data_IF_274580044654
#
_entry.id   IF_274580044654
#
_cell.length_a   1.000
_cell.length_b   1.000
_cell.length_c   1.000
_cell.angle_alpha   90.00
_cell.angle_beta   90.00
_cell.angle_gamma   90.00
#
_symmetry.space_group_name_H-M   'P 1'
#
loop_
_entity.id
_entity.type
_entity.pdbx_description
1 polymer ?
#
# COMPACT_ATOMS: atom_id res chain seq x y z
N UNK A 1 3.45 -16.34 2.87
CA UNK A 1 2.15 -17.05 2.93
C UNK A 1 2.16 -17.88 4.30
N UNK A 2 0.86 -18.57 4.57
CA UNK A 2 1.24 -19.73 5.72
C UNK A 2 0.78 -20.88 5.10
N UNK A 3 1.21 -22.12 5.87
CA UNK A 3 0.84 -23.07 5.23
C UNK A 3 -0.73 -23.19 5.82
N UNK A 4 -1.54 -24.44 5.48
CA UNK A 4 -2.74 -24.31 5.74
C UNK A 4 -3.77 -23.30 5.81
N UNK A 5 -3.34 -21.96 5.23
CA UNK A 5 -3.94 -21.00 4.43
C UNK A 5 -4.25 -20.61 3.43
N UNK A 6 -5.76 -20.32 3.50
CA UNK A 6 -6.07 -19.86 1.80
C UNK A 6 -6.15 -18.31 1.61
N UNK A 7 -5.29 -18.10 0.99
CA UNK A 7 -5.45 -17.04 -0.04
C UNK A 7 -6.04 -16.70 -1.00
N UNK A 8 -6.96 -17.55 -2.04
CA UNK A 8 -7.58 -17.33 -3.67
C UNK A 8 -9.39 -16.87 -3.11
N UNK A 9 -9.54 -17.16 -4.17
CA UNK A 9 -11.05 -16.73 -4.36
C UNK A 9 -11.93 -17.98 -3.33
N UNK A 10 -12.37 -17.45 -2.68
CA UNK A 10 -13.45 -18.89 -1.58
C UNK A 10 -14.36 -19.23 -2.36
N UNK A 11 -14.52 -19.26 -3.28
CA UNK A 11 -15.39 -19.66 -4.13
C UNK A 11 -15.13 -20.96 -4.35
N UNK A 12 -14.07 -21.03 -5.01
CA UNK A 12 -12.88 -22.16 -5.75
C UNK A 12 -13.25 -22.69 -4.55
N UNK A 13 -13.44 -23.07 -2.89
CA UNK A 13 -13.23 -24.05 -2.05
C UNK A 13 -14.50 -24.81 -1.96
N UNK A 14 -15.65 -24.25 -2.62
CA UNK A 14 -16.86 -25.17 -2.53
C UNK A 14 -17.08 -25.46 -3.73
N UNK A 15 -16.64 -25.48 -4.77
CA UNK A 15 -16.80 -25.56 -6.46
C UNK A 15 -15.96 -26.76 -6.50
N UNK A 16 -15.51 -27.99 -5.42
CA UNK A 16 -14.77 -28.87 -5.68
C UNK A 16 -15.43 -29.69 -7.19
N UNK A 17 -16.09 -29.87 -8.07
CA UNK A 17 -16.13 -30.52 -9.27
C UNK A 17 -16.15 -28.98 -10.30
N UNK A 18 -15.89 -28.31 -10.42
CA UNK A 18 -15.13 -27.03 -11.15
C UNK A 18 -16.87 -26.02 -11.43
N UNK A 19 -17.02 -25.50 -12.13
CA UNK A 19 -17.20 -24.16 -12.50
C UNK A 19 -19.17 -24.35 -12.63
N UNK A 20 -19.56 -26.07 -12.70
CA UNK A 20 -20.59 -26.66 -12.86
C UNK A 20 -21.68 -26.62 -11.52
N UNK A 21 -21.45 -26.53 -10.20
CA UNK A 21 -21.97 -26.11 -9.32
C UNK A 21 -22.28 -24.76 -8.57
N UNK A 22 -23.68 -24.79 -8.19
CA UNK A 22 -24.17 -23.76 -7.59
C UNK A 22 -23.38 -22.98 -6.62
N UNK A 23 -22.44 -22.07 -6.56
CA UNK A 23 -22.07 -21.96 -5.35
C UNK A 23 -23.20 -20.92 -4.43
N UNK A 24 -24.53 -20.51 -4.80
CA UNK A 24 -25.42 -19.99 -4.09
C UNK A 24 -25.79 -20.88 -2.78
N UNK A 25 -25.62 -22.01 -2.54
CA UNK A 25 -26.03 -23.04 -1.45
C UNK A 25 -24.86 -22.54 0.07
N UNK A 26 -23.56 -21.48 -0.58
CA UNK A 26 -23.34 -21.31 0.62
C UNK A 26 -23.25 -19.76 0.56
N UNK A 27 -23.28 -19.20 2.09
CA UNK A 27 -23.41 -17.84 2.31
C UNK A 27 -22.35 -16.80 1.40
N UNK A 28 -22.21 -15.60 1.42
CA UNK A 28 -21.23 -14.78 0.78
C UNK A 28 -20.71 -14.93 2.46
N UNK A 29 -21.05 -14.62 3.69
CA UNK A 29 -20.95 -14.42 4.93
C UNK A 29 -20.04 -15.92 5.42
N UNK A 30 -20.33 -16.66 4.97
CA UNK A 30 -19.80 -17.64 5.06
C UNK A 30 -18.00 -18.39 4.57
N UNK A 31 -18.30 -17.62 2.75
CA UNK A 31 -17.32 -17.75 1.84
C UNK A 31 -16.64 -16.39 2.43
N UNK A 32 -16.82 -15.53 2.70
CA UNK A 32 -15.72 -14.52 3.68
C UNK A 32 -14.77 -14.87 4.58
N UNK A 33 -15.38 -15.85 5.41
CA UNK A 33 -14.41 -16.88 6.83
C UNK A 33 -13.81 -17.24 6.44
N UNK A 34 -13.60 -18.12 4.92
CA UNK A 34 -12.82 -19.09 4.60
C UNK A 34 -11.52 -18.42 3.93
N UNK A 35 -11.74 -17.33 3.35
CA UNK A 35 -10.07 -16.26 3.17
C UNK A 35 -9.89 -15.61 4.19
N UNK A 36 -8.06 -16.21 4.44
CA UNK A 36 -7.14 -15.20 5.03
C UNK A 36 -7.19 -13.62 4.02
N UNK A 37 -7.26 -12.44 5.29
CA UNK A 37 -7.22 -11.29 4.72
C UNK A 37 -5.73 -11.07 3.90
N UNK A 38 -5.81 -10.20 2.96
CA UNK A 38 -4.53 -10.21 2.29
C UNK A 38 -4.07 -9.08 3.23
N UNK A 39 -2.42 -8.79 3.89
CA UNK A 39 -2.18 -8.54 4.69
C UNK A 39 -1.85 -6.92 3.85
N UNK A 40 -2.54 -6.15 2.80
CA UNK A 40 -2.36 -4.60 2.40
C UNK A 40 -3.44 -4.62 1.19
N UNK A 41 -4.51 -3.78 1.46
CA UNK A 41 -5.54 -3.65 0.57
C UNK A 41 -5.28 -2.42 -0.34
N UNK A 42 -4.94 -2.49 -1.92
CA UNK A 42 -4.91 -2.03 -3.05
C UNK A 42 -5.81 -1.08 -3.83
N UNK A 43 -6.42 -0.09 -3.29
CA UNK A 43 -7.86 0.73 -4.11
C UNK A 43 -7.61 0.59 -5.44
N UNK A 44 -8.82 -0.36 -5.91
CA UNK A 44 -8.86 -0.04 -7.41
C UNK A 44 -9.56 1.33 -7.60
N UNK A 45 -8.23 1.28 -9.11
CA UNK A 45 -9.32 2.89 -9.33
C UNK A 45 -8.31 4.22 -8.31
N UNK A 46 -7.87 4.02 -7.28
CA UNK A 46 -7.13 4.82 -7.10
C UNK A 46 -4.98 4.92 -6.92
N UNK A 47 -5.00 3.65 -6.62
CA UNK A 47 -3.67 2.86 -6.04
C UNK A 47 -3.17 2.11 -7.29
N UNK A 48 -4.39 1.11 -7.52
CA UNK A 48 -3.80 0.04 -8.50
C UNK A 48 -5.14 -0.72 -9.10
N UNK A 49 -4.95 -1.35 -10.46
CA UNK A 49 -5.87 -2.18 -10.93
C UNK A 49 -5.74 -3.21 -10.86
N UNK A 50 -4.76 -3.44 -11.23
CA UNK A 50 -4.03 -4.76 -11.40
C UNK A 50 -2.57 -5.26 -10.95
N UNK A 51 -2.30 -5.20 -9.14
CA UNK A 51 -1.23 -5.50 -9.59
C UNK A 51 -0.74 -6.83 -9.64
N UNK A 52 0.85 -6.51 -9.70
CA UNK A 52 1.75 -7.45 -10.27
C UNK A 52 2.74 -8.07 -9.33
N UNK A 53 3.84 -9.05 -9.43
CA UNK A 53 5.24 -9.48 -8.49
C UNK A 53 5.20 -8.70 -7.73
N UNK A 54 5.27 -8.91 -6.24
CA UNK A 54 5.89 -8.05 -5.37
C UNK A 54 7.58 -7.99 -5.11
N UNK A 55 8.20 -7.70 -5.40
CA UNK A 55 9.65 -7.67 -5.11
C UNK A 55 10.47 -6.90 -4.04
N UNK A 56 10.86 -7.33 -2.48
CA UNK A 56 12.12 -6.74 -2.08
C UNK A 56 12.79 -5.91 -2.49
N UNK A 57 12.98 -5.07 -1.97
CA UNK A 57 14.27 -3.80 -2.14
C UNK A 57 15.17 -4.51 -1.66
N UNK A 58 16.48 -4.42 -2.13
CA UNK A 58 17.56 -5.47 -1.38
C UNK A 58 18.18 -3.99 -0.63
N UNK A 59 18.98 -4.39 -0.05
CA UNK A 59 19.65 -3.17 1.36
C UNK A 59 20.50 -2.72 0.88
N UNK A 60 20.29 -1.78 0.56
CA UNK A 60 21.30 -0.37 0.26
C UNK A 60 20.84 0.29 -0.93
N UNK A 61 19.67 -0.33 -1.92
CA UNK A 61 19.23 -0.23 -2.82
C UNK A 61 17.93 1.34 -2.89
N UNK A 62 17.72 1.86 -3.33
CA UNK A 62 16.86 3.61 -3.69
C UNK A 62 17.03 3.85 -1.96
N UNK A 63 18.14 4.42 -1.70
CA UNK A 63 17.92 4.72 -0.32
C UNK A 63 17.71 4.04 0.98
N UNK A 64 17.21 4.64 1.53
CA UNK A 64 16.40 4.06 2.80
C UNK A 64 15.33 3.33 2.66
N UNK A 65 15.01 3.06 1.15
CA UNK A 65 13.84 2.33 1.19
C UNK A 65 13.67 0.75 1.31
N UNK A 66 15.25 0.22 2.23
CA UNK A 66 15.44 -1.41 2.12
C UNK A 66 14.29 -1.76 3.00
N UNK A 67 14.19 -2.97 2.63
CA UNK A 67 12.82 -4.22 3.29
C UNK A 67 11.64 -3.81 2.85
N UNK A 68 11.21 -2.39 2.26
CA UNK A 68 9.98 -2.55 1.48
C UNK A 68 9.84 -3.46 0.26
N UNK A 69 8.69 -3.73 -0.04
CA UNK A 69 8.22 -4.38 -1.31
C UNK A 69 7.86 -3.19 -2.38
N UNK A 70 8.44 -3.56 -3.41
CA UNK A 70 7.89 -2.79 -4.82
C UNK A 70 6.75 -3.82 -5.39
N UNK A 71 5.68 -3.66 -6.15
CA UNK A 71 4.66 -3.81 -6.60
C UNK A 71 4.69 -3.00 -8.15
N UNK A 72 4.51 -3.88 -9.26
CA UNK A 72 4.39 -3.43 -10.17
C UNK A 72 3.07 -3.79 -10.49
N UNK A 73 2.08 -2.81 -11.51
CA UNK A 73 1.16 -2.34 -12.06
C UNK A 73 0.99 -2.68 -13.57
N UNK A 74 -0.15 -3.21 -13.91
CA UNK A 74 -0.50 -4.04 -15.29
C UNK A 74 -1.22 -2.88 -16.14
N UNK A 75 -1.88 -1.86 -15.52
CA UNK A 75 -3.16 -0.86 -16.38
C UNK A 75 -2.42 0.31 -16.28
N UNK A 76 -1.21 0.75 -15.76
CA UNK A 76 -0.83 2.08 -15.47
C UNK A 76 0.43 2.52 -15.58
N UNK A 77 1.19 3.23 -15.58
CA UNK A 77 2.37 3.66 -15.26
C UNK A 77 2.92 3.96 -13.82
N UNK A 78 2.56 3.18 -13.00
CA UNK A 78 2.57 2.93 -11.75
C UNK A 78 3.26 1.80 -11.00
N UNK A 79 4.82 2.06 -9.99
CA UNK A 79 4.95 0.90 -9.57
C UNK A 79 4.53 1.58 -7.39
N UNK A 80 4.02 0.78 -6.75
CA UNK A 80 3.42 0.88 -5.65
C UNK A 80 5.00 0.23 -4.56
N UNK A 81 5.02 1.02 -3.49
CA UNK A 81 5.42 1.03 -2.23
C UNK A 81 4.44 -0.29 -1.68
N UNK A 82 5.27 -1.10 -0.79
CA UNK A 82 4.76 -1.67 0.58
C UNK A 82 5.53 -1.98 1.60
N UNK A 83 5.05 -1.41 2.76
CA UNK A 83 5.77 -1.11 4.00
C UNK A 83 4.41 -2.25 5.06
N UNK A 84 5.41 -3.14 5.52
CA UNK A 84 4.92 -4.15 5.99
C UNK A 84 4.62 -3.60 7.84
N UNK A 85 3.73 -3.78 8.53
CA UNK A 85 3.60 -3.28 10.30
C UNK A 85 2.90 -4.60 10.71
N UNK A 86 3.53 -5.77 10.62
CA UNK A 86 3.01 -6.63 11.75
C UNK A 86 2.62 -6.41 13.01
N UNK A 87 1.38 -7.14 13.56
CA UNK A 87 1.24 -6.72 15.21
C UNK A 87 0.44 -7.98 15.57
N UNK A 88 2.16 -8.44 16.44
CA UNK A 88 1.96 -9.85 16.95
C UNK A 88 1.93 -10.73 15.38
N UNK A 89 0.89 -12.05 15.59
CA UNK A 89 1.04 -12.73 14.39
C UNK A 89 0.67 -12.08 12.63
N UNK A 90 -0.11 -10.99 13.13
CA UNK A 90 -1.19 -10.44 11.97
C UNK A 90 -0.25 -9.98 11.21
N UNK A 91 -0.59 -10.38 9.98
CA UNK A 91 0.19 -9.32 8.52
C UNK A 91 -0.67 -8.29 8.71
N UNK A 92 0.09 -7.40 8.29
CA UNK A 92 -0.70 -6.00 7.96
C UNK A 92 0.64 -4.52 7.36
N UNK A 93 -0.02 -3.27 6.67
CA UNK A 93 1.08 -2.40 6.63
C UNK A 93 0.44 -1.51 6.23
N UNK A 94 1.31 -0.83 5.06
CA UNK A 94 0.73 0.74 4.21
C UNK A 94 1.30 0.59 2.89
N UNK A 95 0.36 0.58 1.92
CA UNK A 95 1.05 0.86 0.19
C UNK A 95 0.83 2.18 -0.05
N UNK A 96 1.83 2.50 -0.34
CA UNK A 96 2.19 4.46 -0.77
C UNK A 96 2.28 3.95 -2.28
N UNK A 97 1.99 5.32 -3.11
CA UNK A 97 2.38 5.56 -4.66
C UNK A 97 3.55 5.66 -4.36
N UNK A 98 4.80 4.99 -5.77
CA UNK A 98 6.07 4.80 -5.47
C UNK A 98 6.60 5.99 -6.67
N UNK A 99 6.42 5.16 -7.90
CA UNK A 99 6.67 5.83 -8.78
C UNK A 99 5.48 5.87 -9.91
N UNK A 100 4.85 7.25 -10.20
CA UNK A 100 4.23 7.62 -11.20
C UNK A 100 4.51 8.01 -12.56
N UNK A 101 4.67 7.88 -13.68
CA UNK A 101 5.69 8.87 -14.92
C UNK A 101 5.10 8.16 -16.17
N UNK A 102 5.09 8.79 -16.88
CA UNK A 102 4.46 8.39 -18.72
C UNK A 102 5.80 7.39 -19.13
N UNK A 103 6.91 7.68 -18.52
CA UNK A 103 8.22 7.26 -18.97
C UNK A 103 8.29 5.42 -18.82
N UNK A 104 7.63 5.43 -17.67
CA UNK A 104 7.38 3.83 -16.91
C UNK A 104 6.95 3.12 -17.69
N UNK A 105 5.30 3.91 -18.62
CA UNK A 105 4.54 2.98 -19.16
C UNK A 105 3.20 2.08 -18.39
N UNK A 106 2.79 1.69 -18.97
CA UNK A 106 1.82 0.19 -18.35
C UNK A 106 2.75 -1.20 -18.29
N UNK A 107 2.16 -2.07 -18.22
CA UNK A 107 2.51 -3.22 -18.26
C UNK A 107 3.07 -3.85 -17.24
N UNK A 108 3.58 -2.79 -16.34
CA UNK A 108 4.77 -3.70 -15.06
C UNK A 108 4.71 -4.53 -14.55
N UNK A 109 4.84 -5.62 -15.13
CA UNK A 109 4.77 -7.45 -14.62
C UNK A 109 5.69 -8.16 -13.80
N UNK A 110 7.00 -7.80 -14.04
CA UNK A 110 8.42 -8.85 -13.80
C UNK A 110 9.23 -7.51 -13.36
N UNK A 111 9.62 -8.02 -11.90
CA UNK A 111 11.04 -6.93 -11.29
C UNK A 111 11.74 -7.52 -11.06
N UNK A 112 12.93 -7.18 -10.98
CA UNK A 112 14.18 -8.06 -10.31
C UNK A 112 14.46 -6.56 -10.12
N UNK A 113 15.96 -6.66 -9.15
CA UNK A 113 17.18 -6.23 -8.73
C UNK A 113 18.34 -6.55 -9.44
N UNK A 114 19.32 -5.99 -9.90
CA UNK A 114 20.79 -6.10 -10.29
C UNK A 114 21.57 -5.72 -9.71
N UNK A 115 23.03 -6.65 -9.43
CA UNK A 115 23.97 -6.11 -8.54
C UNK A 115 24.14 -4.87 -8.66
N UNK A 116 24.21 -4.17 -9.85
CA UNK A 116 24.38 -2.40 -9.59
C UNK A 116 23.29 -1.69 -9.12
N UNK A 117 22.38 -2.31 -8.49
CA UNK A 117 21.20 -1.09 -7.69
C UNK A 117 19.89 -1.20 -8.63
N UNK A 118 20.38 -1.27 -9.99
CA UNK A 118 18.93 -1.32 -10.94
C UNK A 118 18.38 -2.12 -10.55
N UNK A 119 16.93 -1.07 -11.18
CA UNK A 119 15.62 -2.42 -11.27
C UNK A 119 15.08 -2.29 -12.84
N UNK A 120 15.19 -3.68 -12.85
CA UNK A 120 14.57 -3.93 -14.42
C UNK A 120 13.35 -4.53 -13.93
N UNK A 121 12.31 -4.07 -15.25
CA UNK A 121 10.83 -4.36 -15.31
C UNK A 121 10.29 -4.62 -16.55
N UNK A 122 10.43 -6.25 -16.68
CA UNK A 122 9.87 -6.69 -17.66
C UNK A 122 8.15 -6.63 -18.12
N UNK A 123 7.71 -6.12 -19.27
CA UNK A 123 6.50 -5.49 -19.97
C UNK A 123 5.74 -7.00 -20.11
N UNK A 124 4.58 -7.27 -19.96
CA UNK A 124 3.42 -7.77 -20.37
C UNK A 124 2.31 -6.87 -21.30
N UNK A 125 1.57 -7.66 -22.51
CA UNK A 125 0.60 -7.41 -22.90
C UNK A 125 -0.52 -8.11 -22.39
N UNK A 126 -1.49 -8.18 -22.55
CA UNK A 126 -2.47 -8.74 -22.40
C UNK A 126 -3.46 -8.17 -23.39
N UNK A 127 -4.85 -8.86 -23.60
CA UNK A 127 -5.70 -8.12 -24.77
C UNK A 127 -6.54 -7.04 -23.95
N UNK A 128 -6.47 -6.85 -22.39
CA UNK A 128 -7.02 -5.91 -22.11
C UNK A 128 -6.24 -4.47 -21.44
N UNK A 129 -5.18 -5.21 -21.29
CA UNK A 129 -4.34 -4.29 -20.28
C UNK A 129 -2.83 -4.13 -21.03
N UNK A 130 -1.58 -3.46 -20.59
CA UNK A 130 -0.64 -3.81 -20.96
C UNK A 130 0.92 -2.89 -21.17
N UNK A 131 1.76 -3.54 -21.99
CA UNK A 131 2.77 -2.95 -22.54
C UNK A 131 4.02 -3.74 -22.70
N UNK A 132 4.58 -3.36 -23.69
CA UNK A 132 5.91 -4.24 -24.04
C UNK A 132 7.45 -4.10 -23.77
N UNK A 133 8.55 -4.33 -23.66
CA UNK A 133 9.74 -3.91 -23.27
C UNK A 133 10.32 -4.14 -22.28
N UNK A 134 10.99 -3.80 -21.73
CA UNK A 134 12.13 -3.68 -20.44
C UNK A 134 12.34 -2.51 -20.32
N UNK A 135 11.79 -2.05 -18.82
CA UNK A 135 12.59 -0.64 -18.20
C UNK A 135 13.56 -0.47 -17.24
N UNK A 136 14.13 0.21 -17.12
CA UNK A 136 15.29 -0.07 -16.36
C UNK A 136 15.02 1.50 -15.47
N UNK A 137 14.96 1.38 -14.29
CA UNK A 137 15.02 2.66 -13.12
C UNK A 137 16.06 2.02 -12.24
N UNK A 138 17.10 3.47 -12.07
CA UNK A 138 18.11 3.75 -11.38
C UNK A 138 17.62 5.09 -10.51
N UNK A 139 18.26 5.07 -9.43
CA UNK A 139 18.51 6.37 -8.45
C UNK A 139 19.66 6.81 -9.81
N UNK A 140 19.64 8.26 -9.75
CA UNK A 140 20.37 9.39 -10.05
C UNK A 140 21.40 9.63 -8.87
N UNK A 141 22.85 9.17 -8.77
CA UNK A 141 23.70 9.54 -8.30
C UNK A 141 23.37 10.64 -7.12
N UNK A 142 22.77 11.36 -7.27
CA UNK A 142 22.61 12.46 -6.38
C UNK A 142 21.35 12.44 -5.61
N UNK A 143 20.37 11.46 -5.91
CA UNK A 143 19.51 11.10 -5.20
C UNK A 143 18.99 10.60 -4.15
N UNK A 144 20.11 10.50 -3.06
CA UNK A 144 19.87 9.96 -1.57
C UNK A 144 19.04 11.20 -0.76
N UNK A 145 19.12 11.86 -1.62
CA UNK A 145 18.43 13.17 -0.84
C UNK A 145 16.57 13.14 -1.10
N UNK A 146 16.11 12.49 -1.94
CA UNK A 146 14.44 12.45 -1.80
C UNK A 146 13.52 12.09 -0.80
N UNK A 147 12.58 12.80 -0.12
CA UNK A 147 12.03 12.63 0.33
C UNK A 147 10.95 11.72 0.42
N UNK A 148 10.86 10.57 1.08
CA UNK A 148 10.13 9.66 1.01
C UNK A 148 9.24 9.04 2.56
N UNK A 149 8.19 8.48 2.27
CA UNK A 149 7.96 7.62 3.95
C UNK A 149 8.66 6.58 3.96
N UNK A 150 9.49 6.42 5.15
CA UNK A 150 10.04 5.01 4.99
C UNK A 150 9.86 3.81 5.74
N UNK A 151 8.83 4.22 6.77
CA UNK A 151 8.04 3.74 7.95
C UNK A 151 6.78 4.19 8.42
N UNK A 152 6.00 3.32 8.40
CA UNK A 152 4.44 3.36 8.54
C UNK A 152 4.18 2.28 10.09
N UNK A 153 3.74 2.76 11.19
CA UNK A 153 3.25 2.18 12.58
C UNK A 153 2.01 2.61 12.73
N UNK A 154 0.88 1.23 12.90
CA UNK A 154 0.02 1.61 13.67
C UNK A 154 0.71 2.02 15.83
N UNK A 155 -0.01 2.74 15.98
CA UNK A 155 0.19 2.95 17.17
C UNK A 155 -1.14 2.44 18.20
N UNK A 156 -1.68 2.66 19.37
CA UNK A 156 -2.74 2.64 20.25
C UNK A 156 -3.54 3.77 20.14
N UNK A 157 -2.88 5.60 19.33
CA UNK A 157 -3.37 6.30 19.34
C UNK A 157 -3.54 6.79 18.00
N UNK A 158 -3.37 5.86 17.11
CA UNK A 158 -3.34 6.68 15.74
C UNK A 158 -2.01 5.81 14.72
N UNK A 159 -1.26 6.76 13.95
CA UNK A 159 -0.38 6.26 13.27
C UNK A 159 1.39 7.20 13.72
N UNK A 160 2.17 6.20 13.33
CA UNK A 160 3.47 7.34 13.62
C UNK A 160 4.08 6.71 11.80
N UNK A 161 4.57 8.08 11.60
CA UNK A 161 4.90 7.71 9.85
C UNK A 161 6.70 8.51 10.30
N UNK A 162 7.38 7.60 9.69
CA UNK A 162 8.98 8.08 9.40
C UNK A 162 9.50 8.64 7.96
N UNK A 163 10.22 9.51 8.00
CA UNK A 163 10.71 9.88 6.77
C UNK A 163 11.95 9.72 6.51
N UNK A 164 12.52 9.72 5.29
CA UNK A 164 13.93 9.54 4.71
C UNK A 164 14.95 10.86 4.82
N UNK A 165 14.49 11.76 5.32
CA UNK A 165 14.79 13.29 5.63
C UNK A 165 13.71 14.27 6.07
N UNK A 166 14.42 14.95 6.98
CA UNK A 166 13.87 16.00 8.04
C UNK A 166 13.20 16.91 7.31
N UNK A 167 11.25 16.62 7.31
CA UNK A 167 10.25 17.58 7.22
C UNK A 167 10.17 19.17 7.72
N UNK A 168 9.57 20.05 6.86
CA UNK A 168 9.54 20.84 7.11
C UNK A 168 8.39 21.02 8.06
N UNK A 169 8.23 21.56 9.37
CA UNK A 169 7.00 21.04 10.18
C UNK A 169 5.75 22.34 9.81
N UNK A 170 5.78 22.96 8.85
CA UNK A 170 4.44 24.13 8.64
C UNK A 170 3.82 23.36 7.27
N UNK A 171 4.65 22.25 6.71
CA UNK A 171 4.40 21.45 5.44
C UNK A 171 3.25 20.27 5.72
N UNK A 172 3.60 20.02 6.91
CA UNK A 172 2.09 18.91 7.79
C UNK A 172 0.95 19.43 8.40
N UNK A 173 0.43 20.29 8.05
CA UNK A 173 -0.71 21.32 8.42
C UNK A 173 -1.68 20.86 7.98
N UNK A 174 -2.00 20.38 6.65
CA UNK A 174 -3.06 19.35 5.64
C UNK A 174 -3.22 18.19 5.67
N UNK A 175 -2.80 17.43 6.86
CA UNK A 175 -2.69 16.00 6.63
C UNK A 175 -4.77 15.55 7.10
N UNK A 176 -5.18 14.74 6.22
CA UNK A 176 -6.02 14.20 5.91
C UNK A 176 -5.90 12.43 6.51
N UNK A 177 -7.14 12.58 6.83
CA UNK A 177 -7.90 10.71 6.99
C UNK A 177 -8.86 10.43 6.97
N UNK A 178 -8.91 9.62 6.16
CA UNK A 178 -10.66 8.82 6.00
C UNK A 178 -10.41 7.49 6.14
N UNK A 179 -11.65 6.92 6.51
CA UNK A 179 -11.68 5.12 6.37
C UNK A 179 -12.73 4.96 5.72
N UNK A 180 -12.52 3.25 5.07
CA UNK A 180 -13.82 2.48 4.82
C UNK A 180 -13.12 1.18 5.08
N UNK A 181 -14.36 0.24 4.33
CA UNK A 181 -13.72 -1.34 4.35
C UNK A 181 -14.81 -1.39 3.03
N UNK A 182 -14.89 -2.68 3.08
CA UNK A 182 -15.40 -3.48 1.63
C UNK A 182 -16.03 -4.50 1.61
N UNK A 183 -17.13 -4.37 1.07
CA UNK A 183 -18.27 -5.94 1.19
C UNK A 183 -17.68 -6.83 0.30
N UNK A 184 -17.34 -7.94 0.94
CA UNK A 184 -17.26 -9.16 -0.10
C UNK A 184 -18.89 -9.43 -0.57
N UNK A 185 -18.84 -9.75 -1.72
CA UNK A 185 -20.20 -10.25 -2.70
C UNK A 185 -19.73 -10.76 -3.74
N UNK A 186 -21.25 -11.50 -4.57
CA UNK A 186 -20.34 -12.39 -5.88
C UNK A 186 -20.38 -11.56 -6.77
N UNK A 187 -20.38 -10.50 -7.15
CA UNK A 187 -20.25 -9.37 -8.32
C UNK A 187 -18.69 -9.00 -8.45
N UNK A 188 -18.17 -8.86 -9.55
CA UNK A 188 -16.68 -8.55 -9.74
C UNK A 188 -16.96 -6.60 -9.05
N UNK A 189 -16.01 -6.73 -8.45
CA UNK A 189 -15.52 -5.29 -7.76
C UNK A 189 -16.26 -5.36 -6.21
N UNK A 190 -15.74 -5.24 -5.24
CA UNK A 190 -15.94 -5.07 -3.44
C UNK A 190 -16.71 -3.37 -3.92
N UNK A 191 -17.46 -2.92 -3.35
CA UNK A 191 -17.80 -1.76 -3.27
C UNK A 191 -17.42 -0.96 -1.55
N UNK A 192 -17.03 -0.16 -1.98
CA UNK A 192 -16.53 0.82 -0.34
C UNK A 192 -17.62 0.94 0.48
N UNK A 193 -17.88 0.58 1.43
CA UNK A 193 -18.82 0.73 2.88
C UNK A 193 -18.14 1.29 4.01
N UNK A 194 -18.97 2.69 4.40
CA UNK A 194 -18.90 2.79 6.05
C UNK A 194 -17.79 3.54 5.77
N UNK A 195 -17.34 4.88 4.87
CA UNK A 195 -16.38 5.93 4.66
C UNK A 195 -16.78 6.96 5.56
N UNK A 196 -15.84 7.43 6.23
CA UNK A 196 -15.93 7.89 7.30
C UNK A 196 -14.62 9.08 7.18
N UNK A 197 -14.81 9.90 7.58
CA UNK A 197 -13.62 11.08 7.99
C UNK A 197 -12.81 10.81 9.41
N UNK A 198 -11.68 10.83 9.38
CA UNK A 198 -10.99 10.41 10.75
C UNK A 198 -10.48 11.47 11.61
N UNK A 199 -10.67 12.37 12.52
CA UNK A 199 -10.53 13.67 13.32
C UNK A 199 -9.00 13.04 13.66
N UNK A 200 -8.00 14.13 13.24
CA UNK A 200 -6.94 14.01 14.07
C UNK A 200 -7.18 15.22 15.48
N UNK A 201 -6.43 14.69 16.33
CA UNK A 201 -6.08 15.48 17.87
C UNK A 201 -4.96 16.13 17.34
N UNK A 202 -5.39 17.58 17.62
CA UNK A 202 -4.05 18.95 17.28
C UNK A 202 -2.94 18.85 16.53
N UNK A 203 -3.45 17.86 15.07
CA UNK A 203 -2.15 17.84 13.92
C UNK A 203 -1.43 16.85 14.42
N UNK A 204 -0.48 16.69 13.38
CA UNK A 204 0.58 15.74 13.76
C UNK A 204 1.83 16.61 14.73
N UNK A 205 2.25 15.54 15.39
CA UNK A 205 3.58 15.82 16.43
C UNK A 205 4.68 15.40 15.87
N UNK A 206 6.01 16.32 15.62
CA UNK A 206 7.22 15.77 14.98
C UNK A 206 7.82 15.18 16.08
N UNK A 207 8.90 14.45 15.65
CA UNK A 207 10.05 14.20 17.00
C UNK A 207 10.97 15.30 16.87
N UNK A 208 12.12 15.42 17.68
CA UNK A 208 13.31 15.57 17.31
C UNK A 208 14.12 15.28 15.84
N UNK A 209 14.46 16.56 15.70
CA UNK A 209 14.86 16.55 13.98
C UNK A 209 13.82 16.08 12.71
N UNK A 210 12.64 16.28 13.49
CA UNK A 210 11.66 16.09 12.35
C UNK A 210 11.87 14.93 11.26
N UNK A 211 12.17 14.03 11.51
CA UNK A 211 12.63 12.75 10.88
C UNK A 211 11.21 11.67 11.01
N UNK A 212 10.38 11.68 11.72
CA UNK A 212 9.17 11.20 12.32
C UNK A 212 7.71 12.05 12.45
N UNK A 213 6.42 11.61 12.55
CA UNK A 213 5.66 12.38 12.90
C UNK A 213 4.57 11.58 13.60
N UNK A 214 3.79 12.17 14.55
CA UNK A 214 2.92 10.72 15.27
C UNK A 214 2.16 11.77 15.13
N UNK A 215 0.37 10.81 14.48
CA UNK A 215 -1.04 11.32 14.26
C UNK A 215 -1.86 10.84 14.69
N UNK A 216 -2.40 11.60 15.87
CA UNK A 216 -3.07 10.81 16.97
C UNK A 216 -4.59 11.32 16.48
N UNK A 217 -5.08 10.19 16.64
CA UNK A 217 -7.00 10.59 16.58
C UNK A 217 -7.84 11.01 17.86
N UNK A 218 -8.70 11.95 17.35
CA UNK A 218 -9.35 12.44 18.82
C UNK A 218 -10.34 11.32 19.27
N UNK A 219 -10.72 10.16 18.43
CA UNK A 219 -10.80 9.14 18.77
C UNK A 219 -9.97 7.71 18.50
N UNK A 220 -10.02 7.48 19.51
CA UNK A 220 -8.84 5.71 19.14
C UNK A 220 -10.25 4.88 18.74
N UNK A 221 -11.30 4.68 19.16
CA UNK A 221 -12.67 3.75 18.70
C UNK A 221 -13.28 4.10 17.06
N UNK A 222 -12.00 4.99 16.57
CA UNK A 222 -11.48 4.97 15.04
C UNK A 222 -11.41 4.46 14.84
N UNK A 223 -10.35 3.97 15.28
CA UNK A 223 -9.22 2.68 14.56
C UNK A 223 -9.42 1.33 14.84
N UNK A 224 -10.29 0.90 13.11
CA UNK A 224 -11.69 -0.54 13.70
C UNK A 224 -10.71 -1.82 12.20
N UNK A 225 -10.72 -2.85 13.29
CA UNK A 225 -10.17 -4.05 12.25
C UNK A 225 -11.20 -4.34 11.25
N UNK A 226 -10.24 -4.99 9.75
CA UNK A 226 -10.87 -4.95 8.56
C UNK A 226 -11.57 -3.61 7.92
N UNK A 227 -10.26 -2.39 8.18
CA UNK A 227 -10.47 -1.20 7.29
C UNK A 227 -9.67 -0.33 6.61
N UNK A 228 -9.62 -0.34 6.00
CA UNK A 228 -8.74 0.60 5.02
C UNK A 228 -8.45 2.32 5.76
N UNK A 229 -7.17 2.71 5.59
CA UNK A 229 -6.80 4.28 6.08
C UNK A 229 -6.42 4.91 5.02
N UNK A 230 -7.17 5.83 4.59
CA UNK A 230 -6.25 6.46 3.35
C UNK A 230 -6.02 7.44 4.37
N UNK A 231 -4.59 7.96 4.12
CA UNK A 231 -3.42 9.14 4.75
C UNK A 231 -2.97 10.16 4.03
N UNK A 232 -3.70 11.18 3.91
CA UNK A 232 -3.23 12.39 2.78
C UNK A 232 -2.14 13.28 3.12
N UNK A 233 -1.08 13.07 2.63
CA UNK A 233 0.06 14.61 2.96
C UNK A 233 0.34 15.05 1.86
N UNK A 234 -0.84 16.05 1.50
CA UNK A 234 -0.61 16.75 -0.29
C UNK A 234 0.70 17.59 -0.50
N UNK A 235 0.64 18.53 0.83
CA UNK A 235 1.42 19.49 0.90
C UNK A 235 3.31 19.30 1.51
N UNK A 236 3.51 17.80 2.11
CA UNK A 236 4.21 17.59 2.92
C UNK A 236 6.00 17.50 1.72
N UNK A 237 7.12 18.29 2.38
CA UNK A 237 7.89 18.40 1.96
C UNK A 237 9.26 18.75 3.01
N UNK A 238 10.62 18.39 2.28
CA UNK A 238 11.94 18.48 3.02
C UNK A 238 11.82 19.88 3.48
N UNK A 239 13.22 20.41 4.58
CA UNK A 239 13.51 21.45 4.84
C UNK A 239 14.54 21.92 3.44
N UNK A 240 14.56 20.84 2.58
CA UNK A 240 15.25 21.78 1.00
C UNK A 240 14.32 22.35 0.39
N UNK A 241 12.60 21.83 0.52
CA UNK A 241 11.98 22.34 -0.45
C UNK A 241 11.25 20.70 -1.07
N UNK A 242 11.96 19.77 -0.83
CA UNK A 242 11.47 18.49 -2.20
C UNK A 242 10.18 17.83 -1.96
N UNK A 243 9.32 17.67 -2.43
CA UNK A 243 8.03 17.32 -1.94
C UNK A 243 7.87 15.71 -1.85
N UNK A 244 7.43 15.26 -0.89
CA UNK A 244 7.14 14.44 -0.87
C UNK A 244 6.92 13.03 -1.97
N UNK A 245 7.51 11.60 -2.11
CA UNK A 245 7.09 10.69 -3.10
C UNK A 245 6.58 9.81 -2.43
N UNK A 246 5.27 10.00 -3.57
CA UNK A 246 4.20 9.24 -2.73
C UNK A 246 3.12 10.05 -1.21
N UNK A 247 2.57 10.98 -1.59
CA UNK A 247 1.74 11.80 -0.75
C UNK A 247 0.62 11.43 -0.21
N UNK A 248 0.17 9.74 -0.52
CA UNK A 248 -1.03 9.12 -0.24
C UNK A 248 -0.64 7.51 0.61
N UNK A 249 -0.53 7.51 2.05
CA UNK A 249 -0.54 6.18 2.70
C UNK A 249 -2.36 5.65 2.46
N UNK A 250 -2.31 4.29 2.21
CA UNK A 250 -3.44 3.46 2.58
C UNK A 250 -2.65 1.98 3.46
N UNK A 251 -3.59 2.41 4.40
CA UNK A 251 -2.90 1.45 5.63
C UNK A 251 -4.16 0.28 6.09
N UNK A 252 -3.94 -0.56 5.40
CA UNK A 252 -4.91 -2.28 6.45
C UNK A 252 -4.78 -2.14 7.73
N UNK A 253 -5.98 -2.28 8.35
CA UNK A 253 -5.78 -2.50 9.87
C UNK A 253 -6.39 -3.92 10.21
N UNK A 254 -5.73 -4.51 10.38
CA UNK A 254 -5.75 -5.81 11.04
C UNK A 254 -6.07 -6.61 12.44
N UNK A 255 -5.27 -6.06 12.92
CA UNK A 255 -4.90 -5.97 14.74
C UNK A 255 -4.70 -4.53 15.03
N UNK A 256 -4.91 -4.22 16.25
CA UNK A 256 -4.50 -3.24 17.21
C UNK A 256 -3.47 -3.76 18.26
N UNK A 257 -2.60 -2.28 18.55
CA UNK A 257 -1.77 -2.26 19.16
C UNK A 257 -2.13 -2.03 20.44
#
# INVERSE_FOLDING_TARGET
MREGHFYGHPASLVWKEGWKRDPLQVSVAELEKLRTPAMGLLPQGELANSPTEPRMIPRGVFGGLSEQMLIGEMNSPTLVRFLPDPVGDVSQGAAIPFLRTGALGAGNHRLTFTPDGSLWIAKTHLSWAGGEGLVRVRLKEQASDFLAIDQVKLTSRGFSLGFTQPVDPESLQKIEITRHTYRYHAAYGSPKVDKQDVIIKGGATLSAGNRSCMINLKNTGDLKRGYLYTIRLPEVRSNAGKLLLGDTVYYTLHAKR
#
